data_IF_018070438428
#
_entry.id   IF_018070438428
#
_cell.length_a   1.000
_cell.length_b   1.000
_cell.length_c   1.000
_cell.angle_alpha   90.00
_cell.angle_beta   90.00
_cell.angle_gamma   90.00
#
_symmetry.space_group_name_H-M   'P 1'
#
loop_
_entity.id
_entity.type
_entity.pdbx_description
1 polymer ?
#
# COMPACT_ATOMS: atom_id res chain seq x y z
N UNK A 1 -5.63 -2.06 -12.70
CA UNK A 1 -4.67 -1.19 -12.01
C UNK A 1 -3.55 -2.60 -12.23
N UNK A 2 -2.03 -1.83 -11.29
CA UNK A 2 -1.35 -2.72 -11.39
C UNK A 2 -0.20 -1.94 -10.40
N UNK A 3 0.74 -2.74 -9.20
CA UNK A 3 1.46 -2.39 -8.59
C UNK A 3 2.56 -1.19 -9.22
N UNK A 4 2.84 -0.12 -8.70
CA UNK A 4 4.21 0.64 -9.05
C UNK A 4 5.03 0.85 -8.00
N UNK A 5 6.10 0.09 -8.24
CA UNK A 5 7.17 0.88 -6.95
C UNK A 5 7.59 2.27 -7.36
N UNK A 6 6.99 3.45 -6.59
CA UNK A 6 7.15 4.44 -6.80
C UNK A 6 8.39 5.40 -6.75
N UNK A 7 9.60 4.37 -5.80
CA UNK A 7 10.76 4.84 -5.82
C UNK A 7 11.82 4.14 -5.00
N UNK A 8 12.96 4.13 -4.99
CA UNK A 8 13.88 3.57 -4.46
C UNK A 8 14.19 3.23 -3.11
N UNK A 9 14.52 2.29 -2.49
CA UNK A 9 14.84 2.14 -1.07
C UNK A 9 15.68 1.11 -0.11
N UNK A 10 16.83 1.07 0.49
CA UNK A 10 17.73 0.04 0.97
C UNK A 10 16.65 -1.22 1.10
N UNK A 11 16.72 -2.66 0.93
CA UNK A 11 15.67 -3.52 1.50
C UNK A 11 16.70 -4.29 2.62
N UNK A 12 16.38 -3.64 3.84
CA UNK A 12 17.08 -4.38 4.84
C UNK A 12 16.60 -5.23 6.03
N UNK A 13 16.76 -6.33 6.65
CA UNK A 13 16.34 -6.75 7.73
C UNK A 13 17.65 -7.57 8.66
N UNK A 14 17.32 -7.12 10.04
CA UNK A 14 18.27 -8.21 10.79
C UNK A 14 17.43 -9.10 11.50
N UNK A 15 18.45 -10.49 11.50
CA UNK A 15 18.46 -11.13 12.67
C UNK A 15 18.24 -10.85 13.91
N UNK A 16 17.97 -11.77 15.09
CA UNK A 16 18.10 -12.20 16.43
C UNK A 16 19.69 -12.29 15.99
N UNK A 17 20.42 -11.56 17.09
CA UNK A 17 21.91 -11.83 16.71
C UNK A 17 22.75 -11.05 15.84
N UNK A 18 22.20 -9.71 15.44
CA UNK A 18 22.82 -8.28 14.69
C UNK A 18 23.84 -8.53 12.96
N UNK A 19 22.97 -9.90 12.69
CA UNK A 19 23.08 -10.61 11.19
C UNK A 19 21.84 -10.27 10.28
N UNK A 20 22.48 -10.22 9.19
CA UNK A 20 21.37 -9.43 8.30
C UNK A 20 20.96 -11.11 7.56
N UNK A 21 19.13 -10.76 7.08
CA UNK A 21 18.71 -11.88 7.08
C UNK A 21 18.34 -12.35 5.70
N UNK A 22 19.41 -11.14 4.95
CA UNK A 22 19.82 -11.84 3.36
C UNK A 22 20.99 -10.74 3.10
N UNK A 23 21.52 -10.64 2.09
CA UNK A 23 22.75 -9.64 1.58
C UNK A 23 21.91 -8.43 1.23
N UNK A 24 22.09 -7.25 1.99
CA UNK A 24 22.18 -5.86 1.99
C UNK A 24 21.58 -5.43 0.46
N UNK A 25 20.09 -5.37 -0.09
CA UNK A 25 19.71 -4.85 -1.00
C UNK A 25 19.17 -3.41 -1.50
N UNK A 26 19.77 -2.89 -2.57
CA UNK A 26 18.54 -1.68 -2.79
C UNK A 26 17.97 -2.13 -3.50
N UNK A 27 16.11 -2.11 -2.77
CA UNK A 27 15.06 -1.84 -4.05
C UNK A 27 15.24 -1.12 -4.77
N UNK A 28 15.58 -1.04 -6.23
CA UNK A 28 16.03 0.18 -7.04
C UNK A 28 14.76 0.45 -7.82
N UNK A 29 14.14 1.20 -7.53
CA UNK A 29 13.33 1.99 -8.67
C UNK A 29 13.38 3.49 -9.01
N UNK A 30 14.49 3.75 -10.25
CA UNK A 30 14.61 5.21 -10.07
C UNK A 30 14.17 5.78 -10.82
N UNK A 31 13.89 7.07 -10.68
CA UNK A 31 12.65 7.93 -11.69
C UNK A 31 12.63 7.69 -13.30
N UNK A 32 13.63 7.13 -13.54
CA UNK A 32 13.17 7.09 -15.43
C UNK A 32 12.57 5.28 -15.41
N UNK A 33 13.39 4.35 -14.47
CA UNK A 33 12.05 2.94 -14.34
C UNK A 33 10.85 3.35 -14.26
N UNK A 34 10.73 4.40 -12.88
CA UNK A 34 9.04 4.75 -12.23
C UNK A 34 8.26 5.56 -13.60
N UNK A 35 9.28 6.05 -14.73
CA UNK A 35 8.29 6.41 -15.97
C UNK A 35 8.14 5.79 -16.67
N UNK A 36 9.20 4.33 -16.95
CA UNK A 36 8.87 4.15 -18.49
C UNK A 36 7.56 2.63 -18.08
N UNK A 37 7.42 2.00 -16.65
CA UNK A 37 5.82 1.73 -15.95
C UNK A 37 5.13 2.34 -16.47
N UNK A 38 4.77 3.86 -15.62
CA UNK A 38 3.89 4.63 -16.10
C UNK A 38 3.64 4.84 -17.69
N UNK A 39 4.59 5.23 -18.22
CA UNK A 39 4.20 4.97 -19.94
C UNK A 39 3.48 4.01 -20.34
N UNK A 40 4.15 2.83 -20.12
CA UNK A 40 3.49 1.37 -20.66
C UNK A 40 2.22 1.25 -20.06
N UNK A 41 1.71 1.74 -18.39
CA UNK A 41 0.63 1.83 -17.83
C UNK A 41 -0.09 2.19 -18.74
N UNK A 42 0.15 3.90 -19.11
CA UNK A 42 -1.12 4.64 -19.42
C UNK A 42 -1.84 3.80 -20.87
N UNK A 43 -0.49 3.48 -21.91
CA UNK A 43 -0.43 3.22 -23.15
C UNK A 43 -1.30 1.76 -23.11
N UNK A 44 -1.57 1.27 -22.18
CA UNK A 44 -2.21 0.27 -21.81
C UNK A 44 -3.92 0.47 -21.07
N UNK A 45 -3.99 1.89 -20.51
CA UNK A 45 -5.27 2.07 -19.69
C UNK A 45 -4.88 1.71 -18.70
N UNK A 46 -4.06 1.09 -17.61
CA UNK A 46 -3.87 0.94 -16.72
C UNK A 46 -3.84 1.41 -15.29
N UNK A 47 -4.24 1.48 -14.49
CA UNK A 47 -4.20 2.77 -13.52
C UNK A 47 -2.59 1.94 -12.56
N UNK A 48 -1.82 3.30 -11.99
CA UNK A 48 -1.00 2.87 -11.25
C UNK A 48 -1.55 2.58 -9.85
N UNK A 49 -1.42 1.82 -9.17
CA UNK A 49 -0.87 1.72 -7.68
C UNK A 49 0.04 2.12 -6.85
N UNK A 50 0.50 3.12 -6.69
CA UNK A 50 1.69 3.43 -6.08
C UNK A 50 2.27 3.23 -4.64
N UNK A 51 2.97 1.81 -4.85
CA UNK A 51 3.67 1.40 -3.38
C UNK A 51 4.55 2.55 -2.77
N UNK A 52 4.39 2.93 -1.81
CA UNK A 52 5.13 3.95 -1.01
C UNK A 52 5.41 3.35 0.07
N UNK A 53 7.04 3.20 0.26
CA UNK A 53 8.13 2.59 1.60
C UNK A 53 8.07 3.61 2.66
N UNK A 54 8.22 5.33 2.02
CA UNK A 54 8.54 5.97 2.68
C UNK A 54 8.00 7.22 2.53
N UNK A 55 7.74 8.35 3.47
CA UNK A 55 7.37 9.89 3.33
C UNK A 55 8.09 10.59 2.43
N UNK A 56 9.27 10.12 1.52
CA UNK A 56 9.99 10.55 0.71
C UNK A 56 9.31 10.42 -0.84
N UNK A 57 8.82 8.67 -0.77
CA UNK A 57 8.11 8.02 -1.96
C UNK A 57 7.23 8.70 -2.15
N UNK A 58 6.50 8.78 -0.78
CA UNK A 58 4.61 9.21 -1.19
C UNK A 58 5.01 11.19 -1.62
N UNK A 59 5.57 11.86 -1.55
CA UNK A 59 6.25 13.23 -1.47
C UNK A 59 6.75 12.94 -3.67
N UNK A 60 7.44 11.90 -3.52
CA UNK A 60 8.09 11.68 -4.92
C UNK A 60 6.41 11.72 -5.74
N UNK A 61 5.72 10.70 -5.34
CA UNK A 61 4.34 10.79 -6.38
C UNK A 61 3.38 12.28 -6.68
N UNK A 62 3.92 13.42 -5.73
CA UNK A 62 2.71 14.61 -5.67
C UNK A 62 3.87 15.29 -7.10
N UNK A 63 5.33 14.75 -6.76
CA UNK A 63 6.52 15.60 -7.66
C UNK A 63 6.18 14.96 -9.53
N UNK A 64 6.00 13.81 -9.41
CA UNK A 64 5.41 12.61 -10.40
C UNK A 64 4.03 13.68 -11.72
N UNK A 65 3.58 14.07 -10.57
CA UNK A 65 1.97 14.52 -10.68
C UNK A 65 2.32 16.07 -11.35
N UNK A 66 2.99 16.53 -11.24
CA UNK A 66 3.58 18.09 -11.23
C UNK A 66 4.44 17.67 -12.40
N UNK A 67 4.99 17.10 -12.56
CA UNK A 67 5.70 16.49 -13.82
C UNK A 67 4.96 16.13 -14.89
N UNK A 68 3.71 15.72 -15.18
CA UNK A 68 2.76 15.14 -15.75
C UNK A 68 3.45 13.98 -16.60
N UNK A 69 3.80 13.13 -15.48
CA UNK A 69 4.18 11.63 -15.44
C UNK A 69 2.93 10.86 -15.53
N UNK A 70 1.54 11.42 -14.97
CA UNK A 70 0.78 10.68 -15.01
C UNK A 70 -0.64 11.72 -14.94
N UNK A 71 -1.80 11.20 -15.21
CA UNK A 71 -2.68 11.88 -14.90
C UNK A 71 -4.03 11.43 -13.96
N UNK A 72 -4.71 12.12 -13.65
CA UNK A 72 -6.25 11.54 -12.79
C UNK A 72 -5.43 11.50 -11.22
N UNK A 73 -6.13 10.90 -10.03
CA UNK A 73 -6.17 10.96 -8.96
C UNK A 73 -5.49 10.24 -8.93
N UNK A 74 -4.11 10.16 -7.86
CA UNK A 74 -2.94 9.18 -7.39
C UNK A 74 -3.69 8.36 -6.40
N UNK A 75 -3.56 6.98 -6.75
CA UNK A 75 -3.87 5.67 -5.89
C UNK A 75 -2.70 5.24 -4.70
N UNK A 76 -2.58 5.69 -3.67
CA UNK A 76 -1.24 5.14 -2.77
C UNK A 76 -1.21 4.00 -1.83
N UNK A 77 -0.55 3.05 -2.04
CA UNK A 77 -0.57 2.32 -0.93
C UNK A 77 0.90 2.29 -0.58
N UNK A 78 0.07 2.56 0.73
CA UNK A 78 1.37 3.07 2.12
C UNK A 78 1.80 1.13 2.84
N UNK A 79 2.91 1.19 2.29
CA UNK A 79 3.54 0.26 2.42
C UNK A 79 4.62 -0.08 4.03
N UNK A 80 3.89 -0.41 5.20
CA UNK A 80 4.50 -0.12 5.91
C UNK A 80 5.13 -1.49 7.31
N UNK A 81 5.98 -1.60 7.26
CA UNK A 81 6.57 -2.43 7.99
C UNK A 81 7.56 -3.25 7.43
N UNK A 82 8.37 -3.02 6.74
CA UNK A 82 9.55 -2.97 6.15
C UNK A 82 10.67 -2.79 7.05
N UNK A 83 11.43 -3.51 7.33
CA UNK A 83 12.49 -3.35 8.59
C UNK A 83 13.23 -1.71 8.01
N UNK A 84 13.57 -1.79 6.83
CA UNK A 84 13.90 -0.35 6.27
C UNK A 84 13.34 1.06 5.75
N UNK A 85 11.99 0.53 5.63
CA UNK A 85 10.59 1.65 5.29
C UNK A 85 10.13 2.25 6.21
N UNK A 86 8.93 3.07 6.56
CA UNK A 86 8.61 3.36 7.26
C UNK A 86 7.68 2.25 8.04
N UNK A 87 7.72 2.43 9.50
CA UNK A 87 7.33 1.35 10.65
C UNK A 87 5.39 1.17 10.52
N UNK A 88 5.36 -0.19 10.99
CA UNK A 88 3.80 -0.17 11.30
C UNK A 88 3.33 0.04 12.15
N UNK A 89 3.18 1.16 12.17
CA UNK A 89 2.39 2.71 13.36
C UNK A 89 1.86 3.52 13.12
N UNK A 90 0.46 3.04 13.31
CA UNK A 90 -1.01 3.92 13.28
C UNK A 90 -0.61 5.08 13.38
N UNK A 91 -0.35 6.12 14.37
CA UNK A 91 0.39 7.29 14.73
C UNK A 91 0.69 7.92 13.77
N UNK A 92 1.57 7.41 12.47
CA UNK A 92 2.21 7.94 11.51
C UNK A 92 1.27 8.40 10.24
N UNK A 93 -0.16 7.51 10.06
CA UNK A 93 -0.84 7.65 9.41
C UNK A 93 -1.32 9.26 9.17
N UNK A 94 -1.74 10.00 9.94
CA UNK A 94 -2.17 11.34 9.72
C UNK A 94 -1.15 12.48 9.42
N UNK A 95 0.04 12.20 9.48
CA UNK A 95 1.18 13.04 9.10
C UNK A 95 1.74 12.41 7.26
N UNK A 96 1.24 10.73 6.93
CA UNK A 96 1.62 10.66 5.86
C UNK A 96 0.66 10.79 4.41
N UNK A 97 -0.82 11.00 5.54
CA UNK A 97 -2.08 11.72 5.01
C UNK A 97 -1.93 12.71 4.41
N UNK A 98 -1.27 13.84 5.31
CA UNK A 98 -1.10 15.03 5.00
C UNK A 98 0.05 15.73 3.50
N UNK A 99 0.89 14.76 3.74
CA UNK A 99 1.48 15.20 2.40
C UNK A 99 0.99 14.52 1.17
N UNK A 100 -0.14 13.92 1.09
CA UNK A 100 -0.91 13.77 -0.13
C UNK A 100 -1.57 14.45 -1.12
N UNK A 101 -1.32 14.71 -2.64
CA UNK A 101 -2.08 15.31 -3.32
C UNK A 101 -3.38 15.26 -3.00
N UNK A 102 -4.22 16.55 -2.94
CA UNK A 102 -5.50 16.13 -2.64
C UNK A 102 -6.67 15.36 -3.48
N UNK A 103 -7.31 14.59 -3.51
CA UNK A 103 -8.69 13.71 -4.06
C UNK A 103 -7.58 12.60 -4.48
N UNK A 104 -6.11 12.66 -3.57
CA UNK A 104 -5.69 10.64 -3.39
C UNK A 104 -6.45 10.14 -3.02
N UNK A 105 -6.65 8.92 -3.29
CA UNK A 105 -7.39 7.15 -2.79
C UNK A 105 -6.02 6.86 -2.05
N UNK A 106 -5.87 6.39 -0.88
CA UNK A 106 -4.98 5.62 0.01
C UNK A 106 -5.22 4.16 0.61
N UNK A 107 -4.40 3.50 0.30
CA UNK A 107 -4.71 2.23 1.11
C UNK A 107 -3.63 1.71 2.32
N UNK A 108 -3.29 1.13 3.49
CA UNK A 108 -2.23 0.54 3.69
C UNK A 108 -2.05 -1.02 3.43
N UNK A 109 -1.15 -1.17 3.24
CA UNK A 109 -0.25 -2.94 3.07
C UNK A 109 0.58 -2.80 4.26
N UNK A 110 0.16 -3.69 5.67
CA UNK A 110 0.66 -3.66 6.58
C UNK A 110 1.49 -5.05 6.84
N UNK A 111 2.57 -4.45 6.91
CA UNK A 111 3.65 -6.27 7.08
C UNK A 111 4.40 -6.00 8.48
N UNK A 112 4.11 -7.41 8.87
CA UNK A 112 4.13 -7.35 10.10
C UNK A 112 3.63 -9.04 10.90
N UNK A 113 3.34 -8.65 12.04
CA UNK A 113 2.49 -9.86 13.10
C UNK A 113 1.52 -9.40 13.49
N UNK A 114 0.75 -9.20 14.62
CA UNK A 114 -0.30 -8.80 15.05
C UNK A 114 -0.57 -7.16 15.28
N UNK A 115 0.52 -6.38 14.95
CA UNK A 115 0.68 -5.07 15.25
C UNK A 115 -0.35 -4.85 13.99
N UNK A 116 0.35 -4.96 12.54
CA UNK A 116 -0.50 -4.78 11.42
C UNK A 116 -1.95 -4.56 11.86
N UNK A 117 -2.63 -5.06 12.77
CA UNK A 117 -4.52 -5.37 12.61
C UNK A 117 -4.76 -3.81 13.18
N UNK A 118 -4.09 -3.02 14.51
CA UNK A 118 -4.19 -1.69 14.45
C UNK A 118 -3.95 -0.71 13.59
N UNK A 119 -2.98 -1.26 13.14
CA UNK A 119 -2.66 0.07 11.54
C UNK A 119 -4.04 -0.24 10.75
N UNK A 120 -4.14 -1.32 10.58
CA UNK A 120 -5.67 -1.58 9.69
C UNK A 120 -6.88 -0.69 10.32
N UNK A 121 -7.10 -0.92 11.68
CA UNK A 121 -8.53 -0.77 12.13
C UNK A 121 -8.04 1.00 12.03
N UNK A 122 -6.94 1.72 12.73
CA UNK A 122 -6.53 3.08 11.99
C UNK A 122 -6.85 4.12 10.95
N UNK A 123 -6.41 2.79 9.52
CA UNK A 123 -6.39 3.56 8.34
C UNK A 123 -7.95 3.81 7.80
N UNK A 124 -8.71 2.78 8.29
CA UNK A 124 -10.34 2.40 7.72
C UNK A 124 -10.85 3.66 9.14
N UNK A 125 -10.36 3.61 10.30
CA UNK A 125 -11.19 5.26 10.70
C UNK A 125 -11.03 6.54 9.89
N UNK A 126 -10.22 6.63 9.30
CA UNK A 126 -9.17 7.66 8.92
C UNK A 126 -9.65 8.19 6.96
N UNK A 127 -10.46 6.90 6.97
CA UNK A 127 -11.32 6.82 5.69
C UNK A 127 -10.49 6.28 4.61
N UNK A 128 -9.28 5.91 4.88
CA UNK A 128 -7.94 4.98 3.74
C UNK A 128 -9.13 3.65 3.84
N UNK A 129 -8.34 2.77 2.72
CA UNK A 129 -8.47 1.08 2.34
C UNK A 129 -7.43 0.38 2.85
N UNK A 130 -7.81 -0.69 2.49
CA UNK A 130 -6.77 -1.74 3.69
C UNK A 130 -6.63 -2.57 2.45
N UNK A 131 -5.80 -3.74 2.69
CA UNK A 131 -4.94 -4.67 1.86
C UNK A 131 -4.78 -5.57 3.17
N UNK A 132 -4.60 -6.93 3.08
CA UNK A 132 -4.44 -8.06 4.13
C UNK A 132 -3.91 -9.46 2.98
N UNK A 133 -3.63 -10.44 3.36
CA UNK A 133 -3.11 -11.50 2.59
C UNK A 133 -2.05 -12.14 3.24
N UNK A 134 -1.51 -13.55 2.76
CA UNK A 134 -0.54 -14.32 3.34
C UNK A 134 1.26 -13.62 2.75
N UNK A 135 0.77 -12.62 1.82
CA UNK A 135 1.89 -11.83 1.64
C UNK A 135 2.50 -11.12 2.07
N UNK A 136 1.59 -10.08 3.02
CA UNK A 136 1.89 -9.12 3.99
C UNK A 136 1.85 -9.88 5.53
N UNK A 137 1.17 -10.73 6.10
CA UNK A 137 1.18 -10.81 7.64
C UNK A 137 0.18 -12.25 7.75
N UNK A 138 1.30 -13.73 8.26
CA UNK A 138 0.90 -14.77 8.48
C UNK A 138 -0.39 -14.95 9.82
N UNK A 139 -0.41 -14.04 10.21
CA UNK A 139 -1.04 -13.71 11.87
C UNK A 139 -2.08 -13.04 11.73
N UNK A 140 -3.44 -13.91 11.72
CA UNK A 140 -4.36 -13.50 12.35
C UNK A 140 -4.46 -12.35 14.18
N UNK A 141 -5.55 -11.58 14.26
CA UNK A 141 -5.59 -10.67 15.30
C UNK A 141 -5.50 -11.20 16.80
N UNK A 142 -5.71 -12.49 17.23
CA UNK A 142 -5.51 -13.55 18.17
C UNK A 142 -4.25 -14.04 18.17
N UNK A 143 -2.97 -13.65 17.37
CA UNK A 143 -1.60 -14.04 17.13
C UNK A 143 -1.73 -15.61 16.64
N UNK A 144 -2.76 -16.28 16.24
CA UNK A 144 -2.67 -17.83 15.71
C UNK A 144 -2.28 -17.56 14.36
N UNK A 145 -1.93 -18.32 13.65
CA UNK A 145 -1.63 -18.39 12.20
C UNK A 145 -2.71 -18.88 11.30
N UNK A 146 -2.88 -17.79 10.34
CA UNK A 146 -3.81 -18.27 9.62
C UNK A 146 -3.69 -19.05 8.66
N UNK A 147 -4.83 -19.98 8.08
CA UNK A 147 -5.05 -21.53 7.51
C UNK A 147 -5.01 -20.51 6.11
N UNK A 148 -5.13 -19.88 5.35
CA UNK A 148 -5.32 -19.27 4.05
C UNK A 148 -6.04 -17.53 4.15
N UNK A 149 -5.47 -17.01 3.01
CA UNK A 149 -6.66 -15.45 2.98
C UNK A 149 -7.69 -15.52 3.06
N UNK A 150 -8.49 -16.44 3.18
CA UNK A 150 -9.80 -16.21 3.76
C UNK A 150 -9.86 -15.91 5.10
N UNK A 151 -9.44 -16.41 6.09
CA UNK A 151 -9.81 -15.71 7.49
C UNK A 151 -9.17 -14.39 7.60
N UNK A 152 -8.00 -14.12 6.71
CA UNK A 152 -7.34 -12.99 7.11
C UNK A 152 -8.22 -11.76 6.20
N UNK A 153 -9.08 -11.82 5.32
CA UNK A 153 -9.86 -10.97 4.69
C UNK A 153 -11.16 -11.08 5.31
N UNK A 154 -11.65 -12.26 6.29
CA UNK A 154 -12.95 -12.21 7.59
C UNK A 154 -12.38 -11.19 8.51
N UNK A 155 -11.42 -11.36 8.61
CA UNK A 155 -10.95 -10.62 10.34
C UNK A 155 -11.08 -8.88 9.58
N UNK A 156 -10.34 -9.34 8.40
CA UNK A 156 -10.08 -7.18 8.18
C UNK A 156 -11.51 -6.72 7.77
N UNK A 157 -12.33 -7.74 7.02
CA UNK A 157 -14.15 -6.78 6.67
C UNK A 157 -14.50 -6.89 8.14
N UNK A 158 -14.24 -7.41 9.04
CA UNK A 158 -15.09 -7.71 10.11
C UNK A 158 -14.28 -6.05 11.00
N UNK A 159 -12.95 -5.73 11.21
CA UNK A 159 -12.26 -4.39 11.48
C UNK A 159 -13.27 -2.90 10.62
N UNK A 160 -13.66 -3.17 8.97
CA UNK A 160 -14.19 -2.60 8.57
C UNK A 160 -15.72 -2.16 9.21
N UNK A 161 -16.91 -3.09 9.45
CA UNK A 161 -17.50 -2.97 10.23
C UNK A 161 -17.65 -2.84 11.53
N UNK A 162 -17.22 -2.39 11.77
CA UNK A 162 -16.99 -2.00 13.27
C UNK A 162 -16.87 -1.30 13.15
N UNK A 163 -15.97 -0.18 12.14
CA UNK A 163 -15.61 1.05 12.41
C UNK A 163 -16.83 2.04 11.36
N UNK A 164 -18.37 0.90 11.60
CA UNK A 164 -19.22 1.54 10.12
C UNK A 164 -18.91 1.79 9.09
N UNK A 165 -18.04 1.18 8.25
CA UNK A 165 -17.86 1.37 7.17
C UNK A 165 -18.53 -0.48 6.80
N UNK A 166 -18.70 -0.20 5.02
CA UNK A 166 -18.57 -1.83 4.63
C UNK A 166 -17.77 -1.93 3.45
N UNK A 167 -17.00 -3.39 3.29
CA UNK A 167 -16.56 -3.48 2.14
C UNK A 167 -17.20 -3.36 0.76
N UNK A 168 -16.44 -2.72 -0.21
CA UNK A 168 -16.93 -2.45 -1.79
C UNK A 168 -16.83 -3.71 -2.28
N UNK A 169 -17.78 -4.15 -3.35
CA UNK A 169 -17.91 -4.49 -4.07
C UNK A 169 -16.89 -4.53 -5.19
N UNK A 170 -16.58 -6.10 -5.84
CA UNK A 170 -15.56 -5.59 -6.99
C UNK A 170 -16.12 -4.81 -8.42
N UNK A 171 -17.50 -4.27 -8.31
CA UNK A 171 -17.99 -3.34 -9.42
C UNK A 171 -17.95 -1.78 -8.61
N UNK A 172 -18.28 -2.09 -7.22
CA UNK A 172 -17.83 -0.41 -6.38
C UNK A 172 -16.35 -0.09 -6.39
N UNK A 173 -15.67 -1.36 -6.64
CA UNK A 173 -14.20 -0.78 -6.56
C UNK A 173 -13.72 -0.42 -7.88
N UNK A 174 -14.56 -1.06 -9.00
CA UNK A 174 -14.18 -0.72 -9.98
C UNK A 174 -14.44 1.29 -10.61
N UNK A 175 -15.35 1.23 -10.10
CA UNK A 175 -16.11 2.59 -9.87
C UNK A 175 -15.40 3.88 -9.45
N UNK A 176 -14.89 3.29 -8.13
CA UNK A 176 -14.37 4.31 -7.22
C UNK A 176 -12.88 4.30 -7.71
N UNK A 177 -12.39 3.71 -8.29
CA UNK A 177 -10.95 3.42 -9.13
C UNK A 177 -10.83 3.79 -9.93
N UNK A 178 -12.01 4.59 -11.00
CA UNK A 178 -11.81 4.79 -12.39
C UNK A 178 -11.31 3.06 -13.44
N UNK A 179 -11.48 2.38 -12.65
CA UNK A 179 -11.38 1.26 -13.91
C UNK A 179 -11.97 0.85 -15.00
N UNK A 180 -11.65 1.16 -16.05
CA UNK A 180 -12.57 1.16 -17.18
C UNK A 180 -12.61 -0.36 -16.97
N UNK A 181 -14.12 -0.94 -17.44
CA UNK A 181 -15.05 -1.65 -17.83
C UNK A 181 -13.76 -2.23 -19.43
N UNK A 182 -12.76 -3.18 -19.62
CA UNK A 182 -12.14 -3.86 -20.06
C UNK A 182 -12.83 -4.10 -21.81
N UNK A 183 -12.05 -3.50 -22.47
CA UNK A 183 -12.05 -3.93 -23.72
C UNK A 183 -12.50 -5.39 -23.83
N UNK A 184 -13.90 -6.12 -23.76
CA UNK A 184 -13.73 -7.36 -24.30
C UNK A 184 -13.72 -7.69 -25.83
#
# INVERSE_FOLDING_TARGET
MAACNAGSLNYLKARKGGAWAWPPLLFDNPVEKVKDFLDAMNANGVIPEFECFDTGIVRSVALYKENGMFEGPPHISLVMGVASGMPARPEWLPLLIEEMVPGTHYQVIAIGRTEVWDLHRRCVELGGNVRTGLEDTFYLPDGKKASGNGPLVEALARIVREVGREAASPAEAREILDIRKGLR
#
